data_IF_224854711904
#
_entry.id   IF_224854711904
#
_cell.length_a   1.000
_cell.length_b   1.000
_cell.length_c   1.000
_cell.angle_alpha   90.00
_cell.angle_beta   90.00
_cell.angle_gamma   90.00
#
_symmetry.space_group_name_H-M   'P 1'
#
loop_
_entity.id
_entity.type
_entity.pdbx_description
1 polymer ?
#
# COMPACT_ATOMS: atom_id res chain seq x y z
N UNK A 1 -75.92 -21.51 9.84
CA UNK A 1 -76.71 -21.59 8.55
C UNK A 1 -76.49 -20.01 7.74
N UNK A 2 -75.72 -20.00 6.36
CA UNK A 2 -75.50 -18.94 5.46
C UNK A 2 -74.45 -17.54 6.17
N UNK A 3 -73.14 -17.31 5.15
CA UNK A 3 -73.47 -17.26 4.00
C UNK A 3 -72.12 -16.77 3.34
N UNK A 4 -71.51 -17.51 1.85
CA UNK A 4 -70.65 -16.79 1.38
C UNK A 4 -71.04 -15.43 1.08
N UNK A 5 -69.35 -14.60 0.81
CA UNK A 5 -69.34 -13.58 0.06
C UNK A 5 -68.00 -13.05 -0.12
N UNK A 6 -67.78 -13.20 -1.39
CA UNK A 6 -66.29 -13.27 -2.11
C UNK A 6 -66.17 -11.93 -2.47
N UNK A 7 -64.64 -11.82 -2.18
CA UNK A 7 -64.09 -10.75 -2.16
C UNK A 7 -63.73 -10.09 -3.61
N UNK A 8 -63.94 -8.70 -3.99
CA UNK A 8 -63.78 -8.17 -5.46
C UNK A 8 -62.09 -7.75 -5.95
N UNK A 9 -62.06 -8.50 -7.02
CA UNK A 9 -60.63 -8.45 -7.58
C UNK A 9 -60.57 -6.83 -7.51
N UNK A 10 -59.32 -6.18 -7.02
CA UNK A 10 -59.37 -4.95 -7.73
C UNK A 10 -58.32 -4.30 -6.98
N UNK A 11 -57.01 -4.32 -6.85
CA UNK A 11 -55.64 -3.61 -6.15
C UNK A 11 -54.60 -3.93 -7.27
N UNK A 12 -54.07 -3.11 -8.09
CA UNK A 12 -52.40 -3.76 -8.22
C UNK A 12 -51.58 -3.52 -7.68
N UNK A 13 -50.75 -4.50 -7.03
CA UNK A 13 -49.96 -4.68 -6.31
C UNK A 13 -48.84 -4.29 -6.61
N UNK A 14 -48.55 -2.62 -6.56
CA UNK A 14 -47.24 -2.32 -7.02
C UNK A 14 -46.23 -2.82 -5.94
N UNK A 15 -45.48 -3.98 -6.97
CA UNK A 15 -43.65 -4.69 -6.42
C UNK A 15 -43.08 -3.48 -7.09
N UNK A 16 -42.64 -2.71 -5.57
CA UNK A 16 -41.21 -1.92 -5.47
C UNK A 16 -40.40 -3.05 -5.43
N UNK A 17 -39.81 -3.77 -6.74
CA UNK A 17 -38.61 -4.33 -6.73
C UNK A 17 -37.46 -3.44 -6.36
N UNK A 18 -37.27 -3.34 -5.03
CA UNK A 18 -35.70 -2.81 -4.42
C UNK A 18 -34.83 -3.13 -4.93
N UNK A 19 -34.32 -3.16 -5.83
CA UNK A 19 -33.18 -3.63 -6.00
C UNK A 19 -32.37 -3.43 -4.59
N UNK A 20 -32.05 -4.71 -3.49
CA UNK A 20 -31.48 -4.25 -2.64
C UNK A 20 -30.10 -4.92 -3.11
N UNK A 21 -29.18 -4.21 -3.61
CA UNK A 21 -27.82 -4.09 -3.91
C UNK A 21 -26.89 -4.55 -2.72
N UNK A 22 -27.01 -5.70 -2.75
CA UNK A 22 -26.53 -6.17 -1.32
C UNK A 22 -24.94 -6.41 -2.10
N UNK A 23 -24.31 -5.35 -1.75
CA UNK A 23 -22.93 -5.38 -1.58
C UNK A 23 -22.65 -5.87 -0.85
N UNK A 24 -21.66 -7.39 -1.02
CA UNK A 24 -20.70 -7.96 -0.08
C UNK A 24 -20.32 -7.32 1.18
N UNK A 25 -20.85 -7.26 1.96
CA UNK A 25 -20.99 -6.25 3.38
C UNK A 25 -19.55 -5.98 3.66
N UNK A 26 -18.34 -7.51 3.85
CA UNK A 26 -17.69 -8.12 5.01
C UNK A 26 -15.96 -8.32 3.95
N UNK A 27 -15.69 -7.42 3.28
CA UNK A 27 -14.47 -7.30 3.01
C UNK A 27 -13.52 -6.13 4.04
N UNK A 28 -13.46 -6.66 5.05
CA UNK A 28 -12.72 -5.83 6.06
C UNK A 28 -11.36 -6.34 6.81
N UNK A 29 -11.19 -7.58 6.21
CA UNK A 29 -10.46 -8.26 7.05
C UNK A 29 -9.57 -9.07 6.08
N UNK A 30 -8.38 -8.86 5.28
CA UNK A 30 -7.65 -9.55 4.49
C UNK A 30 -6.53 -10.59 5.35
N UNK A 31 -6.83 -10.94 6.29
CA UNK A 31 -6.18 -11.80 7.25
C UNK A 31 -6.74 -13.80 6.95
N UNK A 32 -7.60 -13.79 6.18
CA UNK A 32 -8.10 -15.24 5.63
C UNK A 32 -8.12 -15.07 4.02
N UNK A 33 -8.26 -16.27 3.45
CA UNK A 33 -7.97 -16.27 2.77
C UNK A 33 -9.53 -15.92 1.73
N UNK A 34 -10.54 -16.53 2.57
CA UNK A 34 -12.31 -15.59 1.93
C UNK A 34 -11.80 -14.13 1.98
N UNK A 35 -11.23 -13.59 3.23
CA UNK A 35 -11.78 -12.02 3.81
C UNK A 35 -10.80 -11.42 2.48
N UNK A 36 -9.61 -11.75 1.95
CA UNK A 36 -9.08 -11.23 0.79
C UNK A 36 -9.66 -11.70 -0.77
N UNK A 37 -10.15 -13.02 -1.20
CA UNK A 37 -11.30 -13.12 -1.84
C UNK A 37 -12.14 -12.13 -2.58
N UNK A 38 -13.19 -11.75 -1.00
CA UNK A 38 -14.03 -10.54 -0.97
C UNK A 38 -13.21 -9.37 -1.93
N UNK A 39 -12.35 -8.79 -1.81
CA UNK A 39 -11.73 -7.63 -2.50
C UNK A 39 -12.34 -8.15 -3.90
N UNK A 40 -12.16 -8.85 -4.61
CA UNK A 40 -12.22 -8.98 -6.17
C UNK A 40 -13.95 -8.07 -6.05
N UNK A 41 -14.57 -8.23 -5.31
CA UNK A 41 -15.88 -7.35 -5.56
C UNK A 41 -16.35 -6.24 -4.67
N UNK A 42 -15.19 -5.60 -3.52
CA UNK A 42 -15.25 -4.43 -2.71
C UNK A 42 -14.51 -3.36 -4.22
N UNK A 43 -15.00 -2.13 -3.83
CA UNK A 43 -14.53 -0.90 -4.21
C UNK A 43 -13.08 -0.84 -4.06
N UNK A 44 -12.55 -0.24 -5.17
CA UNK A 44 -11.27 0.44 -5.28
C UNK A 44 -10.77 1.60 -3.61
N UNK A 45 -11.53 2.39 -3.76
CA UNK A 45 -11.70 3.05 -2.29
C UNK A 45 -11.43 2.14 -0.67
N UNK A 46 -12.42 1.28 -1.21
CA UNK A 46 -12.23 0.36 0.55
C UNK A 46 -11.02 -0.21 0.53
N UNK A 47 -10.41 -0.55 -0.82
CA UNK A 47 -8.97 -1.58 -0.88
C UNK A 47 -8.05 -0.34 -0.29
N UNK A 48 -8.01 0.70 -0.87
CA UNK A 48 -7.49 1.52 -0.43
C UNK A 48 -7.12 2.51 0.55
N UNK A 49 -8.22 2.14 1.59
CA UNK A 49 -8.36 2.41 2.96
C UNK A 49 -7.85 1.36 3.69
N UNK A 50 -8.16 -0.16 3.43
CA UNK A 50 -6.97 -1.52 4.05
C UNK A 50 -6.01 -0.78 3.72
N UNK A 51 -5.83 -0.92 2.82
CA UNK A 51 -3.96 -0.60 2.48
C UNK A 51 -2.93 0.48 3.15
N UNK A 52 -4.07 1.76 2.96
CA UNK A 52 -3.61 2.85 4.11
C UNK A 52 -3.34 2.83 5.94
N UNK A 53 -4.20 1.81 6.28
CA UNK A 53 -4.34 0.77 7.80
C UNK A 53 -3.11 0.07 7.87
N UNK A 54 -2.59 -0.54 7.27
CA UNK A 54 -1.38 -1.50 7.11
C UNK A 54 0.07 -1.03 6.79
N UNK A 55 -0.31 0.03 6.08
CA UNK A 55 1.21 0.48 5.25
C UNK A 55 1.48 1.76 6.44
N UNK A 56 -0.07 2.56 6.93
CA UNK A 56 0.72 3.31 8.52
C UNK A 56 0.79 2.60 10.18
N UNK A 57 0.41 0.98 9.99
CA UNK A 57 0.57 0.49 11.11
C UNK A 57 2.63 -0.34 10.70
N UNK A 58 3.04 -0.41 9.38
CA UNK A 58 4.21 -0.91 8.99
C UNK A 58 4.81 0.57 9.16
N UNK A 59 4.52 1.93 8.98
CA UNK A 59 5.36 3.30 9.05
C UNK A 59 5.68 3.35 10.50
N UNK A 60 4.42 3.39 11.32
CA UNK A 60 4.87 3.30 12.51
C UNK A 60 5.43 2.44 13.42
N UNK A 61 5.61 1.11 13.15
CA UNK A 61 6.30 -0.03 13.48
C UNK A 61 7.97 0.32 13.27
N UNK A 62 8.20 0.85 12.05
CA UNK A 62 9.77 1.40 11.49
C UNK A 62 9.74 2.60 11.67
N UNK A 63 9.10 3.71 12.09
CA UNK A 63 9.63 5.09 12.96
C UNK A 63 9.84 4.66 14.42
N UNK A 64 8.99 3.61 15.20
CA UNK A 64 9.30 3.42 16.20
C UNK A 64 10.24 2.48 16.64
N UNK A 65 10.70 1.60 15.55
CA UNK A 65 11.96 0.73 15.64
C UNK A 65 13.06 1.65 15.42
N UNK A 66 13.82 2.96 14.29
CA UNK A 66 14.65 3.64 14.50
C UNK A 66 14.93 4.81 15.43
N UNK A 67 13.50 4.76 16.20
CA UNK A 67 13.68 6.08 16.93
C UNK A 67 14.63 5.11 18.27
N UNK A 68 14.21 4.14 18.59
CA UNK A 68 14.42 3.17 19.38
C UNK A 68 15.72 2.77 19.46
N UNK A 69 16.23 2.34 18.05
CA UNK A 69 17.18 1.64 18.15
C UNK A 69 18.60 2.45 17.60
N UNK A 70 18.26 3.33 16.49
CA UNK A 70 19.19 4.01 15.90
C UNK A 70 19.28 5.11 16.13
N UNK A 71 18.51 6.39 16.56
CA UNK A 71 18.12 8.02 17.17
C UNK A 71 19.53 7.67 18.63
N UNK A 72 19.33 7.09 19.41
CA UNK A 72 19.79 7.45 20.83
C UNK A 72 20.97 7.29 19.90
N UNK A 73 21.71 5.89 19.28
CA UNK A 73 23.53 5.85 18.80
C UNK A 73 23.97 7.27 18.06
N UNK A 74 22.90 7.78 17.13
CA UNK A 74 23.00 9.12 16.35
C UNK A 74 23.15 10.11 17.11
N UNK A 75 22.33 10.26 18.19
CA UNK A 75 22.23 11.55 19.44
C UNK A 75 23.69 11.51 20.04
N UNK A 76 24.47 9.91 20.30
CA UNK A 76 25.54 10.11 20.86
C UNK A 76 26.71 10.18 20.18
N UNK A 77 26.61 9.48 18.89
CA UNK A 77 27.82 10.26 18.18
C UNK A 77 27.41 11.99 17.68
N UNK A 78 26.52 12.40 17.25
CA UNK A 78 26.68 13.75 17.29
C UNK A 78 27.30 14.86 18.80
N UNK A 79 26.68 13.90 19.65
CA UNK A 79 27.57 14.41 20.80
C UNK A 79 29.08 14.23 21.05
N UNK A 80 29.35 13.79 20.79
CA UNK A 80 31.06 13.36 20.89
C UNK A 80 31.77 13.75 19.97
N UNK A 81 31.03 14.01 18.34
CA UNK A 81 31.82 15.24 17.17
C UNK A 81 32.66 16.24 17.64
N UNK A 82 33.63 15.95 17.20
CA UNK A 82 34.30 17.61 17.60
C UNK A 82 33.63 18.58 16.96
N UNK A 83 33.95 19.94 17.22
CA UNK A 83 33.37 21.06 16.78
C UNK A 83 33.45 21.84 15.64
N UNK A 84 34.73 21.14 15.22
CA UNK A 84 35.24 21.34 13.50
C UNK A 84 35.20 19.96 12.89
N UNK A 85 34.55 20.07 11.28
CA UNK A 85 34.66 18.83 10.36
C UNK A 85 33.93 19.17 9.52
N UNK A 86 34.13 18.78 8.18
CA UNK A 86 33.62 18.88 6.75
C UNK A 86 33.78 17.87 6.04
N UNK A 87 32.81 17.05 4.75
CA UNK A 87 33.47 16.34 3.60
C UNK A 87 32.84 17.78 2.39
N UNK A 88 34.19 17.77 1.91
CA UNK A 88 34.73 18.62 1.03
C UNK A 88 35.60 17.81 -0.01
N UNK A 89 35.47 18.05 -1.28
CA UNK A 89 36.46 17.72 -2.05
C UNK A 89 36.50 16.27 -2.24
N UNK A 90 35.08 15.07 -1.65
CA UNK A 90 35.36 13.75 -1.74
C UNK A 90 36.73 13.20 -0.76
N UNK A 91 36.70 14.11 0.43
CA UNK A 91 37.37 13.84 1.99
C UNK A 91 36.60 13.87 3.03
N UNK A 92 37.03 13.51 4.10
CA UNK A 92 36.54 13.90 5.18
C UNK A 92 37.57 14.63 5.99
N UNK A 93 37.76 16.12 6.31
CA UNK A 93 38.59 17.27 6.79
C UNK A 93 38.02 17.30 8.47
N UNK A 94 38.95 16.30 9.57
CA UNK A 94 38.22 16.18 10.53
C UNK A 94 39.75 16.42 11.48
N UNK A 95 39.53 16.62 12.76
CA UNK A 95 40.97 16.68 13.31
C UNK A 95 41.66 15.38 13.79
N UNK A 96 42.77 15.68 13.52
CA UNK A 96 43.81 14.97 13.40
C UNK A 96 43.66 13.98 15.08
N UNK A 97 44.09 13.11 15.43
CA UNK A 97 44.03 11.88 16.16
C UNK A 97 42.76 11.88 17.00
N UNK A 98 41.73 12.33 16.26
CA UNK A 98 39.98 12.36 16.93
C UNK A 98 39.51 10.77 16.17
N UNK A 99 39.34 10.29 17.74
CA UNK A 99 38.34 8.82 16.75
C UNK A 99 37.19 8.81 17.21
N UNK A 100 36.18 8.92 16.37
CA UNK A 100 34.75 8.20 16.96
C UNK A 100 34.42 6.96 16.86
N UNK A 101 33.61 6.01 17.85
CA UNK A 101 33.22 4.96 17.53
C UNK A 101 32.08 5.02 18.79
N UNK A 102 30.74 5.17 18.55
CA UNK A 102 29.58 4.39 18.96
C UNK A 102 28.79 3.19 18.98
N UNK A 103 28.86 2.47 19.39
CA UNK A 103 27.75 1.20 19.20
C UNK A 103 26.45 1.39 20.19
N UNK A 104 25.73 0.35 19.71
CA UNK A 104 24.52 -0.03 19.78
C UNK A 104 24.21 -1.23 19.52
N UNK A 105 22.81 -1.88 20.28
CA UNK A 105 22.39 -3.10 19.61
C UNK A 105 22.45 -3.37 18.11
N UNK A 106 22.25 -2.80 17.47
CA UNK A 106 21.73 -2.69 15.81
C UNK A 106 22.48 -1.93 15.08
N UNK A 107 23.25 -0.54 15.94
CA UNK A 107 24.25 0.22 14.80
C UNK A 107 25.41 0.53 15.66
N UNK A 108 26.07 0.30 14.56
CA UNK A 108 27.31 1.40 14.86
C UNK A 108 27.77 2.39 14.12
N UNK A 109 28.57 3.36 14.40
CA UNK A 109 28.76 4.36 13.81
C UNK A 109 30.58 4.37 14.23
N UNK A 110 31.61 4.60 13.41
CA UNK A 110 32.78 5.01 13.55
C UNK A 110 33.34 5.81 12.59
N UNK A 111 34.27 6.46 12.81
CA UNK A 111 34.90 8.06 12.19
C UNK A 111 36.44 7.68 12.72
N UNK A 112 37.01 7.58 11.41
CA UNK A 112 38.71 7.14 11.32
C UNK A 112 39.22 8.10 10.34
N UNK A 113 39.74 9.19 10.21
CA UNK A 113 40.39 9.95 9.07
C UNK A 113 41.77 9.16 8.95
N UNK A 114 42.13 8.14 9.38
CA UNK A 114 43.64 8.13 8.77
C UNK A 114 42.96 6.57 8.12
N UNK A 115 41.53 6.41 7.70
CA UNK A 115 41.27 5.11 7.36
C UNK A 115 40.84 3.87 7.73
N UNK A 116 40.17 2.40 7.82
CA UNK A 116 40.18 1.77 8.25
C UNK A 116 40.73 0.44 7.48
N UNK A 117 41.81 0.11 7.91
CA UNK A 117 42.51 -1.32 7.52
C UNK A 117 41.30 -2.74 7.91
N UNK A 118 40.72 -2.74 8.80
CA UNK A 118 39.34 -3.63 8.52
C UNK A 118 38.25 -2.69 9.63
N UNK A 119 36.78 -3.24 8.95
CA UNK A 119 35.87 -2.56 9.93
C UNK A 119 35.18 -4.02 10.53
N UNK A 120 35.32 -3.56 11.53
CA UNK A 120 34.58 -4.76 12.60
C UNK A 120 32.73 -4.80 12.47
N UNK A 121 32.66 -5.23 11.78
CA UNK A 121 31.14 -5.80 11.49
C UNK A 121 30.35 -6.37 12.39
N UNK A 122 30.56 -5.32 13.94
CA UNK A 122 29.79 -6.17 15.37
C UNK A 122 28.29 -5.75 15.32
N UNK A 123 27.69 -5.01 14.78
CA UNK A 123 26.46 -4.52 15.03
C UNK A 123 25.43 -4.68 13.54
N UNK A 124 24.59 -4.73 13.36
CA UNK A 124 23.58 -5.44 12.34
C UNK A 124 23.90 -4.16 11.59
N UNK A 125 23.75 -3.18 11.46
CA UNK A 125 24.38 -2.16 10.86
C UNK A 125 25.51 -1.53 11.12
N UNK A 126 26.51 -1.20 9.90
CA UNK A 126 27.62 -0.52 10.43
C UNK A 126 27.61 0.86 9.84
N UNK A 127 28.30 1.82 9.95
CA UNK A 127 28.59 2.87 9.06
C UNK A 127 30.53 3.51 9.90
N UNK A 128 30.50 3.05 8.73
CA UNK A 128 32.19 3.35 9.14
C UNK A 128 32.73 4.73 7.68
N UNK A 129 32.65 5.73 8.82
CA UNK A 129 33.38 7.41 7.93
C UNK A 129 34.85 7.21 7.26
N UNK A 130 35.66 6.85 6.55
CA UNK A 130 36.83 7.25 6.36
C UNK A 130 37.18 8.09 5.62
N UNK A 131 38.79 8.30 5.40
CA UNK A 131 39.25 9.37 4.87
C UNK A 131 38.66 10.47 3.66
N UNK A 132 37.97 9.42 2.95
CA UNK A 132 37.44 9.78 1.27
C UNK A 132 36.31 8.95 1.22
N UNK A 133 35.90 7.61 2.07
CA UNK A 133 34.75 6.91 1.55
C UNK A 133 33.70 6.75 2.93
N UNK A 134 32.60 6.31 2.64
CA UNK A 134 31.55 5.84 3.93
C UNK A 134 31.85 4.06 3.43
N UNK A 135 31.93 3.68 4.31
CA UNK A 135 31.45 1.81 4.27
C UNK A 135 30.52 1.86 4.81
N UNK A 136 29.61 1.08 4.61
CA UNK A 136 27.83 0.27 4.73
C UNK A 136 28.40 -1.12 4.89
N UNK A 137 28.43 -1.84 6.21
CA UNK A 137 29.05 -2.96 6.31
C UNK A 137 27.32 -3.88 7.64
N UNK A 138 27.19 -4.88 7.73
CA UNK A 138 26.20 -5.61 8.47
C UNK A 138 26.92 -6.77 9.33
N UNK A 139 26.41 -7.16 10.22
CA UNK A 139 27.33 -8.23 10.92
C UNK A 139 26.56 -9.88 10.03
N UNK A 140 26.01 -10.00 9.10
CA UNK A 140 25.87 -10.91 8.37
C UNK A 140 27.14 -11.36 7.43
N UNK A 141 28.36 -10.23 6.95
CA UNK A 141 29.59 -10.65 6.75
C UNK A 141 28.85 -10.82 5.28
N UNK A 142 28.49 -9.92 4.75
CA UNK A 142 27.74 -10.20 3.03
C UNK A 142 29.04 -8.98 2.37
N UNK A 143 30.00 -8.38 3.08
CA UNK A 143 31.31 -7.46 2.52
C UNK A 143 30.55 -5.96 2.64
N UNK A 144 31.23 -5.15 2.56
CA UNK A 144 31.43 -4.09 2.94
C UNK A 144 30.82 -2.85 1.35
N UNK A 145 29.96 -2.19 2.07
CA UNK A 145 29.52 -1.78 0.76
C UNK A 145 29.93 -0.26 0.61
N UNK A 146 31.45 0.39 -0.14
CA UNK A 146 32.06 1.25 0.09
C UNK A 146 31.56 2.52 -1.25
N UNK A 147 31.14 3.73 -0.20
CA UNK A 147 30.56 4.88 -1.14
C UNK A 147 31.63 6.07 -1.19
N UNK A 148 32.46 6.29 -2.00
CA UNK A 148 32.35 7.54 -2.15
C UNK A 148 32.15 8.61 -1.25
N UNK A 149 33.20 9.62 -1.30
CA UNK A 149 32.00 11.22 -0.72
C UNK A 149 31.68 11.77 -2.01
N UNK A 150 31.02 12.71 -1.63
CA UNK A 150 30.90 13.84 -3.05
C UNK A 150 31.71 14.63 -3.54
N UNK A 151 32.26 14.89 -4.40
CA UNK A 151 33.69 15.95 -4.21
C UNK A 151 32.67 17.36 -4.84
N UNK A 152 31.22 17.43 -5.29
CA UNK A 152 31.02 18.90 -5.77
C UNK A 152 30.21 19.68 -4.48
N UNK A 153 30.05 18.79 -3.41
CA UNK A 153 29.13 19.55 -2.35
C UNK A 153 30.14 19.39 -0.89
N UNK A 154 29.75 20.32 -0.10
CA UNK A 154 30.25 20.74 0.98
C UNK A 154 29.12 20.17 2.37
N UNK A 155 29.20 19.15 2.77
CA UNK A 155 28.40 18.57 4.02
C UNK A 155 29.24 18.65 5.40
N UNK A 156 28.94 19.42 6.34
CA UNK A 156 29.03 19.61 7.67
C UNK A 156 29.05 18.24 8.38
N UNK A 157 30.03 17.95 8.73
CA UNK A 157 30.57 16.95 9.39
C UNK A 157 30.98 16.79 10.67
N UNK A 158 29.89 18.02 11.89
CA UNK A 158 30.80 18.40 13.03
C UNK A 158 29.58 18.77 14.08
N UNK A 159 30.00 18.73 15.07
CA UNK A 159 29.18 19.04 16.17
C UNK A 159 28.34 20.59 16.32
N UNK A 160 28.73 21.46 16.25
CA UNK A 160 28.77 22.73 15.65
C UNK A 160 26.97 22.82 14.90
N UNK A 161 27.20 22.43 13.85
CA UNK A 161 26.53 22.17 12.93
C UNK A 161 25.34 21.28 13.32
N UNK A 162 25.65 20.18 13.40
CA UNK A 162 24.80 18.72 13.38
C UNK A 162 24.04 18.75 14.63
N UNK A 163 24.27 19.08 15.64
CA UNK A 163 23.81 18.81 17.26
C UNK A 163 22.80 20.19 16.81
N UNK A 164 22.37 21.10 16.98
CA UNK A 164 21.50 22.29 16.65
C UNK A 164 20.40 21.52 15.64
N UNK A 165 20.96 20.97 14.50
CA UNK A 165 20.23 20.81 12.99
C UNK A 165 19.25 19.48 13.34
N UNK A 166 19.89 19.02 14.44
CA UNK A 166 19.56 17.40 14.19
C UNK A 166 18.51 17.56 15.61
N UNK A 167 19.05 18.39 16.57
CA UNK A 167 18.24 18.47 17.87
C UNK A 167 16.82 18.95 17.44
N UNK A 168 16.52 20.08 16.70
CA UNK A 168 15.76 20.55 15.68
C UNK A 168 14.83 19.97 14.76
N UNK A 169 15.27 19.23 13.85
CA UNK A 169 14.48 18.52 12.83
C UNK A 169 14.67 16.48 12.69
N UNK A 170 15.32 16.53 13.72
CA UNK A 170 15.17 14.58 14.39
C UNK A 170 13.42 14.40 13.56
N UNK A 171 12.94 14.63 14.70
CA UNK A 171 11.38 14.80 14.42
C UNK A 171 10.88 14.42 13.03
N UNK A 172 11.30 15.46 12.30
CA UNK A 172 10.92 16.20 10.63
C UNK A 172 11.54 14.86 10.05
N UNK A 173 12.79 14.87 10.40
CA UNK A 173 13.44 13.24 9.69
C UNK A 173 12.69 12.28 9.73
N UNK A 174 12.49 11.81 10.74
CA UNK A 174 11.51 10.70 11.23
C UNK A 174 9.61 10.60 10.77
N UNK A 175 9.13 12.02 10.53
CA UNK A 175 7.81 11.80 10.04
C UNK A 175 8.41 11.72 8.74
N UNK A 176 9.10 12.13 7.91
CA UNK A 176 9.61 11.94 6.92
C UNK A 176 9.78 10.96 6.02
N UNK A 177 10.50 9.75 7.05
CA UNK A 177 10.84 8.67 6.85
C UNK A 177 9.43 7.72 6.70
N UNK A 178 8.37 7.64 7.75
CA UNK A 178 7.17 7.62 7.65
C UNK A 178 6.13 7.26 6.52
N UNK A 179 6.35 8.95 6.19
CA UNK A 179 5.51 9.56 4.71
C UNK A 179 6.27 8.52 3.99
N UNK A 180 7.39 8.38 3.47
CA UNK A 180 8.50 7.94 2.62
C UNK A 180 7.68 6.33 2.21
N UNK A 181 8.01 5.50 4.60
CA UNK A 181 7.43 4.39 3.74
C UNK A 181 6.19 4.13 3.22
N UNK A 182 5.17 4.91 3.67
CA UNK A 182 3.66 4.79 3.66
C UNK A 182 3.51 4.93 1.73
N UNK A 183 4.22 5.51 1.55
CA UNK A 183 4.17 6.00 -0.20
C UNK A 183 4.97 4.51 -0.84
N UNK A 184 5.97 4.25 -0.34
CA UNK A 184 6.49 3.24 -1.24
C UNK A 184 5.46 1.92 -1.14
N UNK A 185 4.91 1.69 0.35
CA UNK A 185 4.23 0.52 0.23
C UNK A 185 2.95 0.88 -0.62
N UNK A 186 2.65 1.08 -1.21
CA UNK A 186 1.23 2.09 -2.05
C UNK A 186 1.92 1.37 -3.20
N UNK A 187 3.48 2.29 -3.33
CA UNK A 187 3.67 2.01 -4.99
C UNK A 187 4.49 0.43 -5.03
N UNK A 188 4.94 0.04 -4.36
CA UNK A 188 5.16 -1.50 -4.14
C UNK A 188 4.19 -2.14 -4.42
N UNK A 189 3.04 -2.27 -3.62
CA UNK A 189 1.88 -3.41 -3.73
C UNK A 189 1.19 -2.73 -4.68
N UNK A 190 0.84 -1.70 -5.75
CA UNK A 190 0.18 -1.50 -6.48
C UNK A 190 1.18 -2.51 -7.71
N UNK A 191 2.30 -1.82 -7.94
CA UNK A 191 2.94 -2.60 -8.55
C UNK A 191 3.32 -3.91 -8.50
N UNK A 192 2.81 -4.85 -7.88
CA UNK A 192 3.22 -6.25 -7.01
C UNK A 192 1.52 -6.97 -7.87
N UNK A 193 0.84 -6.04 -7.33
CA UNK A 193 -0.77 -6.05 -7.49
C UNK A 193 -1.39 -6.53 -9.19
N UNK A 194 -0.63 -5.65 -10.39
CA UNK A 194 -0.30 -5.34 -11.64
C UNK A 194 0.46 -6.84 -12.15
N UNK A 195 1.26 -7.20 -11.26
CA UNK A 195 2.04 -8.30 -11.31
C UNK A 195 1.94 -9.83 -10.99
N UNK A 196 1.23 -9.77 -10.47
CA UNK A 196 0.36 -10.98 -9.65
C UNK A 196 -0.92 -11.17 -10.14
N UNK A 197 -1.64 -10.41 -10.86
CA UNK A 197 -3.04 -10.56 -11.56
C UNK A 197 -2.95 -11.44 -12.51
N UNK A 198 -1.80 -12.09 -12.69
CA UNK A 198 -1.70 -13.51 -13.83
C UNK A 198 -1.67 -14.83 -12.80
N UNK A 199 -0.99 -15.14 -11.90
CA UNK A 199 -1.46 -15.84 -11.33
C UNK A 199 -2.42 -16.09 -10.69
N UNK A 200 -3.21 -15.15 -10.36
CA UNK A 200 -4.72 -14.87 -9.50
C UNK A 200 -5.23 -15.21 -10.57
N UNK A 201 -5.41 -14.92 -12.02
CA UNK A 201 -6.27 -15.32 -13.05
C UNK A 201 -6.18 -16.85 -13.01
N UNK A 202 -5.13 -17.62 -13.37
CA UNK A 202 -4.95 -18.73 -13.73
C UNK A 202 -5.50 -19.84 -12.87
N UNK A 203 -5.23 -19.26 -11.38
CA UNK A 203 -6.02 -19.54 -10.26
C UNK A 203 -7.18 -19.24 -9.99
N UNK A 204 -8.20 -18.33 -10.97
CA UNK A 204 -9.61 -18.32 -9.92
C UNK A 204 -10.14 -19.37 -11.07
N UNK A 205 -9.95 -19.78 -12.05
CA UNK A 205 -10.88 -20.63 -12.55
C UNK A 205 -11.88 -20.08 -13.86
N UNK A 206 -11.65 -18.53 -14.03
CA UNK A 206 -12.86 -17.89 -15.00
C UNK A 206 -13.92 -17.00 -13.57
N UNK A 207 -13.61 -17.29 -12.25
CA UNK A 207 -14.14 -16.31 -10.96
C UNK A 207 -14.34 -15.18 -11.38
N UNK A 208 -12.95 -14.46 -11.50
CA UNK A 208 -12.70 -13.37 -11.21
C UNK A 208 -12.35 -12.42 -12.29
N UNK A 209 -12.77 -11.12 -13.07
CA UNK A 209 -12.37 -10.02 -13.82
C UNK A 209 -10.90 -9.59 -13.49
N UNK A 210 -10.48 -8.94 -14.55
CA UNK A 210 -8.61 -8.53 -14.12
C UNK A 210 -8.97 -7.76 -12.83
N UNK A 211 -10.10 -6.74 -13.08
CA UNK A 211 -9.61 -5.61 -11.72
C UNK A 211 -9.50 -6.37 -10.49
N UNK A 212 -10.85 -7.29 -10.58
CA UNK A 212 -11.14 -8.22 -9.00
C UNK A 212 -9.37 -9.00 -9.13
N UNK A 213 -9.08 -9.52 -9.85
CA UNK A 213 -7.48 -9.99 -9.81
C UNK A 213 -6.57 -9.43 -9.24
N UNK A 214 -6.41 -8.50 -9.44
CA UNK A 214 -5.37 -7.03 -9.39
C UNK A 214 -6.28 -6.58 -8.14
N UNK A 215 -6.88 -6.27 -7.14
CA UNK A 215 -7.02 -5.91 -6.05
C UNK A 215 -6.97 -7.32 -5.07
N UNK A 216 -7.57 -8.69 -5.15
CA UNK A 216 -7.12 -9.71 -4.86
C UNK A 216 -5.32 -9.92 -4.07
N UNK A 217 -4.85 -9.87 -5.88
CA UNK A 217 -3.18 -9.28 -5.21
C UNK A 217 -2.67 -8.96 -4.49
N UNK A 218 -3.29 -7.37 -4.71
CA UNK A 218 -2.58 -6.08 -3.82
C UNK A 218 -3.38 -6.85 -2.22
N UNK A 219 -4.44 -7.11 -2.17
CA UNK A 219 -5.16 -7.78 -0.54
C UNK A 219 -4.56 -8.68 -0.34
N UNK A 220 -3.51 -9.68 -1.18
CA UNK A 220 -3.01 -10.53 -0.91
C UNK A 220 -1.24 -10.01 0.29
N UNK A 221 -1.14 -8.79 0.04
CA UNK A 221 -0.01 -8.58 0.69
C UNK A 221 -0.18 -8.17 2.16
N UNK A 222 -1.43 -8.07 2.49
CA UNK A 222 -1.64 -7.65 4.27
C UNK A 222 -1.35 -8.62 4.90
N UNK A 223 -1.63 -9.97 5.35
CA UNK A 223 -1.07 -10.66 5.93
C UNK A 223 0.08 -10.80 5.98
N UNK A 224 0.94 -10.90 5.16
CA UNK A 224 2.67 -10.66 5.11
C UNK A 224 2.89 -9.25 5.49
N UNK A 225 2.00 -8.29 5.54
CA UNK A 225 2.98 -6.86 5.78
C UNK A 225 3.18 -6.90 7.89
N UNK A 226 1.56 -8.23 7.72
CA UNK A 226 1.48 -8.21 9.26
C UNK A 226 2.28 -8.71 10.35
N UNK A 227 3.09 -9.83 9.21
CA UNK A 227 4.04 -10.85 10.01
C UNK A 227 5.08 -10.16 9.87
N UNK A 228 5.76 -8.99 9.11
CA UNK A 228 6.92 -8.35 8.74
C UNK A 228 6.94 -7.45 10.09
N UNK A 229 5.72 -6.93 10.80
CA UNK A 229 5.56 -5.93 11.73
C UNK A 229 5.67 -6.34 12.68
N UNK A 230 5.33 -7.56 12.99
CA UNK A 230 5.51 -8.49 14.45
C UNK A 230 6.84 -9.19 14.41
N UNK A 231 7.74 -8.82 13.12
CA UNK A 231 8.84 -9.17 13.09
C UNK A 231 9.41 -8.15 13.78
N UNK A 232 9.45 -6.53 13.13
CA UNK A 232 10.25 -5.60 13.09
C UNK A 232 9.93 -5.86 14.54
N UNK A 233 8.97 -5.54 15.34
CA UNK A 233 8.92 -5.69 16.61
C UNK A 233 9.39 -6.35 17.86
N UNK A 234 9.52 -7.46 17.32
CA UNK A 234 10.26 -8.75 17.96
C UNK A 234 11.68 -8.30 17.91
N UNK A 235 11.99 -7.62 16.97
CA UNK A 235 13.31 -7.79 16.72
C UNK A 235 13.89 -6.48 16.94
N UNK A 236 13.29 -5.56 17.02
CA UNK A 236 13.39 -4.26 17.86
C UNK A 236 13.55 -4.36 19.59
N UNK A 237 12.80 -5.14 20.10
CA UNK A 237 12.31 -5.91 21.50
C UNK A 237 13.93 -6.78 21.70
N UNK A 238 14.44 -7.17 20.88
CA UNK A 238 15.93 -7.89 20.58
C UNK A 238 15.00 -9.62 21.26
N UNK A 239 14.07 -10.11 20.77
CA UNK A 239 13.47 -11.29 20.73
C UNK A 239 13.77 -12.24 20.14
N UNK A 240 14.28 -11.41 18.18
CA UNK A 240 15.19 -12.07 17.83
C UNK A 240 16.07 -11.60 17.10
N UNK A 241 16.87 -12.25 16.70
CA UNK A 241 18.33 -11.40 16.02
C UNK A 241 17.76 -11.46 14.28
N UNK A 242 19.01 -10.83 13.62
CA UNK A 242 18.78 -10.33 12.44
C UNK A 242 18.70 -11.41 11.69
N UNK A 243 19.02 -13.04 11.75
CA UNK A 243 19.24 -13.78 11.13
C UNK A 243 17.88 -14.46 11.24
N UNK A 244 16.80 -14.27 12.67
CA UNK A 244 15.58 -14.70 12.32
C UNK A 244 14.79 -13.61 11.56
N UNK A 245 14.95 -12.79 11.87
CA UNK A 245 14.72 -11.43 11.48
C UNK A 245 14.14 -11.75 9.30
N UNK A 246 15.81 -12.11 8.98
CA UNK A 246 15.87 -12.65 7.13
C UNK A 246 15.00 -13.51 7.05
N UNK A 247 14.29 -14.73 8.27
CA UNK A 247 13.41 -15.88 8.12
C UNK A 247 12.00 -15.37 7.92
N UNK A 248 11.81 -14.22 9.01
CA UNK A 248 10.75 -13.59 8.73
C UNK A 248 10.24 -12.87 7.51
N UNK A 249 10.99 -12.13 6.99
CA UNK A 249 11.20 -11.65 5.48
C UNK A 249 11.35 -12.51 5.04
N UNK A 250 11.10 -13.73 4.60
CA UNK A 250 11.66 -14.86 3.78
C UNK A 250 9.60 -15.26 4.23
N UNK A 251 9.54 -15.49 5.27
CA UNK A 251 7.83 -15.88 5.24
C UNK A 251 7.21 -15.25 4.71
N UNK A 252 7.58 -13.52 5.17
CA UNK A 252 6.37 -12.21 4.38
C UNK A 252 6.48 -12.75 2.87
N UNK A 253 7.67 -12.67 2.13
CA UNK A 253 7.78 -13.48 0.32
C UNK A 253 6.76 -14.40 0.41
N UNK A 254 7.14 -15.31 0.66
CA UNK A 254 5.89 -16.39 0.30
C UNK A 254 4.69 -16.27 0.86
N UNK A 255 4.48 -15.65 1.87
CA UNK A 255 3.28 -15.75 2.68
C UNK A 255 1.84 -15.04 1.22
N UNK A 256 2.21 -13.81 0.45
CA UNK A 256 1.36 -13.83 -0.44
C UNK A 256 0.99 -14.26 -1.71
N UNK A 257 1.88 -15.35 -2.13
CA UNK A 257 1.61 -16.39 -3.03
C UNK A 257 0.78 -17.47 -2.49
N UNK A 258 0.49 -17.85 -1.57
CA UNK A 258 -0.22 -18.94 -1.06
C UNK A 258 -1.46 -17.86 -0.93
N UNK A 259 -2.22 -16.75 -0.41
CA UNK A 259 -3.18 -16.24 -0.93
C UNK A 259 -3.24 -15.95 -2.24
N UNK A 260 -2.33 -15.77 -2.51
CA UNK A 260 -2.27 -15.86 -4.59
C UNK A 260 -2.95 -17.05 -5.48
N UNK A 261 -2.54 -17.87 -4.63
CA UNK A 261 -3.15 -18.90 -5.19
C UNK A 261 -4.12 -19.64 -4.64
N UNK A 262 -4.89 -19.06 -3.49
CA UNK A 262 -6.05 -20.07 -2.62
C UNK A 262 -7.15 -18.93 -2.81
N UNK A 263 -7.13 -17.80 -2.80
CA UNK A 263 -7.81 -16.86 -1.91
C UNK A 263 -9.17 -16.78 -3.44
N UNK A 264 -8.63 -16.95 -5.07
CA UNK A 264 -9.59 -16.87 -6.15
C UNK A 264 -10.77 -17.64 -6.44
N UNK A 265 -10.19 -19.19 -5.28
CA UNK A 265 -10.93 -20.00 -5.66
C UNK A 265 -12.19 -19.88 -4.65
N UNK A 266 -12.11 -19.03 -3.33
CA UNK A 266 -13.10 -18.60 -2.53
C UNK A 266 -13.76 -17.36 -3.10
N UNK A 267 -13.53 -16.63 -4.54
CA UNK A 267 -13.71 -15.51 -4.68
C UNK A 267 -15.35 -15.56 -5.21
N UNK A 268 -16.12 -14.05 -4.66
CA UNK A 268 -17.32 -13.99 -4.93
C UNK A 268 -17.71 -14.29 -6.55
N UNK A 269 -18.88 -14.93 -7.09
CA UNK A 269 -19.03 -15.37 -8.75
C UNK A 269 -19.46 -13.59 -9.09
N UNK A 270 -18.86 -13.57 -10.21
CA UNK A 270 -19.59 -12.34 -10.78
C UNK A 270 -20.71 -12.49 -10.94
N UNK A 271 -21.78 -11.25 -10.94
CA UNK A 271 -23.24 -11.50 -11.64
C UNK A 271 -22.97 -11.07 -12.63
N UNK A 272 -23.36 -12.92 -13.40
CA UNK A 272 -23.43 -12.72 -15.62
C UNK A 272 -24.49 -10.66 -15.61
N UNK A 273 -23.44 -9.81 -16.34
CA UNK A 273 -24.35 -9.11 -17.21
C UNK A 273 -25.73 -9.80 -17.49
N UNK A 274 -26.75 -8.89 -16.63
CA UNK A 274 -28.39 -9.44 -16.91
C UNK A 274 -28.30 -8.59 -18.07
N UNK A 275 -28.84 -9.79 -19.42
CA UNK A 275 -29.00 -8.83 -20.77
C UNK A 275 -30.39 -7.71 -20.35
N UNK A 276 -30.20 -6.69 -20.11
CA UNK A 276 -31.64 -6.37 -20.32
C UNK A 276 -32.39 -6.69 -21.64
N UNK A 277 -33.36 -7.39 -21.00
CA UNK A 277 -34.43 -7.87 -21.43
C UNK A 277 -34.53 -6.09 -21.96
N UNK A 278 -34.47 -5.69 -23.18
CA UNK A 278 -35.07 -4.81 -23.55
C UNK A 278 -36.72 -4.80 -23.98
N UNK A 279 -37.79 -4.67 -22.89
CA UNK A 279 -39.21 -4.67 -23.25
C UNK A 279 -39.18 -3.62 -24.39
N UNK A 280 -39.25 -3.51 -25.74
CA UNK A 280 -39.80 -2.55 -26.34
C UNK A 280 -41.23 -2.98 -26.43
N UNK A 281 -42.47 -2.35 -25.43
CA UNK A 281 -43.62 -2.10 -25.18
C UNK A 281 -43.57 -1.86 -26.36
N UNK A 282 -44.36 -2.62 -27.57
CA UNK A 282 -44.82 -1.80 -28.70
C UNK A 282 -46.36 -1.51 -28.03
N UNK A 283 -46.86 -0.24 -27.78
CA UNK A 283 -47.78 0.38 -27.59
C UNK A 283 -48.47 0.54 -29.37
N UNK A 284 -49.49 -0.61 -29.13
CA UNK A 284 -49.65 -0.82 -30.46
C UNK A 284 -51.19 1.16 -30.27
N UNK A 285 -50.71 2.27 -30.70
CA UNK A 285 -51.60 2.94 -30.76
C UNK A 285 -52.84 2.95 -31.79
N UNK A 286 -54.02 2.70 -30.65
CA UNK A 286 -55.43 2.78 -31.51
C UNK A 286 -55.27 3.98 -32.34
N UNK A 287 -56.03 3.86 -33.56
CA UNK A 287 -56.14 5.18 -34.45
C UNK A 287 -57.18 6.34 -34.35
N UNK A 288 -57.69 5.16 -33.34
CA UNK A 288 -59.27 6.34 -32.93
C UNK A 288 -59.34 7.13 -31.45
N UNK A 289 -57.78 7.47 -31.00
CA UNK A 289 -57.99 8.35 -30.02
C UNK A 289 -56.76 9.98 -30.27
N UNK A 290 -57.31 10.05 -31.38
CA UNK A 290 -56.56 11.39 -32.20
C UNK A 290 -58.02 12.47 -32.07
N UNK A 291 -57.35 13.74 -31.22
CA UNK A 291 -58.77 14.92 -30.71
C UNK A 291 -58.63 15.57 -31.91
N UNK A 292 -57.93 15.67 -32.72
CA UNK A 292 -57.79 16.77 -33.77
C UNK A 292 -57.99 15.96 -35.09
N UNK A 293 -59.20 15.69 -35.32
CA UNK A 293 -60.42 15.06 -36.76
C UNK A 293 -60.90 16.29 -37.33
N UNK A 294 -60.46 17.21 -37.83
CA UNK A 294 -61.40 17.83 -37.78
C UNK A 294 -62.03 17.70 -39.20
N UNK A 295 -63.36 17.53 -39.52
CA UNK A 295 -63.98 17.96 -40.44
C UNK A 295 -64.00 18.31 -41.53
N UNK A 296 -63.27 18.46 -42.90
CA UNK A 296 -63.06 19.08 -44.10
C UNK A 296 -64.75 18.83 -44.52
N UNK A 297 -65.85 19.23 -44.40
CA UNK A 297 -66.49 19.65 -44.93
C UNK A 297 -66.69 20.10 -46.77
N UNK A 298 -66.79 19.44 -47.34
CA UNK A 298 -66.99 19.63 -48.58
C UNK A 298 -67.19 21.16 -49.02
N UNK A 299 -65.86 22.00 -49.75
CA UNK A 299 -66.43 23.15 -50.51
C UNK A 299 -66.16 23.06 -51.96
N UNK A 300 -67.54 23.06 -52.60
CA UNK A 300 -67.26 23.06 -53.78
C UNK A 300 -66.66 24.10 -54.72
N UNK A 301 -65.77 23.85 -55.77
CA UNK A 301 -65.18 24.97 -56.53
C UNK A 301 -65.86 25.86 -56.92
N UNK A 302 -66.17 27.06 -56.99
CA UNK A 302 -67.28 27.48 -57.88
C UNK A 302 -66.67 28.14 -59.25
N UNK A 303 -65.68 28.12 -59.36
CA UNK A 303 -65.17 28.92 -61.21
C UNK A 303 -63.78 28.55 -61.30
N UNK A 304 -63.81 27.45 -62.18
CA UNK A 304 -63.24 26.94 -63.03
C UNK A 304 -63.23 26.38 -64.56
N UNK A 305 -63.34 26.60 -65.32
CA UNK A 305 -63.62 26.33 -66.78
C UNK A 305 -62.50 26.85 -67.61
N UNK A 306 -62.05 25.35 -68.06
CA UNK A 306 -61.43 24.96 -69.53
C UNK A 306 -61.36 24.01 -69.96
#
# INVERSE_FOLDING_TARGET
>A
MNTNLGFPAGCPRVAYGGVVEDRPKEAWQPLTFGGVARFAAASRWRLLMVELVFALMVSATVVWFVQQAWVPVIDKTIKQMPPTGEIRGGRLDWPSGTVLQQEGPFMRIAVRPGGFTNVEESADLVLAFGSSDLRIGSSLGLGLLTLPYPVGWILSFNKTELEPWWGARSHMVLAGLGLLVVLALQFIWSTLGLLYMLPVKIFSVSRVDWVGAIKIAIAAQMPGALVMSVGIVLYGLKQLDLVALLVVWGVHLALPWMYVMFSPILAPKQPKPQKARSKKAQVKRDPGDNPFHDTSGNSGNPFGSD
#
